data_IF_995138250498
#
_entry.id   IF_995138250498
#
_cell.length_a   1.000
_cell.length_b   1.000
_cell.length_c   1.000
_cell.angle_alpha   90.00
_cell.angle_beta   90.00
_cell.angle_gamma   90.00
#
_symmetry.space_group_name_H-M   'P 1'
#
loop_
_entity.id
_entity.type
_entity.pdbx_description
1 polymer ?
#
# COMPACT_ATOMS: atom_id res chain seq x y z
N UNK A 1 13.23 -6.13 -12.46
CA UNK A 1 13.47 -6.21 -11.13
C UNK A 1 13.31 -7.58 -10.46
N UNK A 2 12.23 -8.65 -10.40
CA UNK A 2 11.87 -9.47 -10.02
C UNK A 2 13.16 -10.91 -10.39
N UNK A 3 13.25 -10.96 -12.03
CA UNK A 3 14.63 -11.67 -12.25
C UNK A 3 15.87 -11.77 -11.68
N UNK A 4 16.14 -10.31 -11.26
CA UNK A 4 17.51 -9.75 -10.58
C UNK A 4 17.48 -10.10 -9.20
N UNK A 5 16.04 -9.91 -8.62
CA UNK A 5 16.13 -10.69 -7.40
C UNK A 5 16.31 -12.06 -7.25
N UNK A 6 15.53 -12.71 -8.12
CA UNK A 6 15.41 -14.34 -8.58
C UNK A 6 17.23 -14.75 -7.96
N UNK A 7 18.27 -13.90 -8.65
CA UNK A 7 19.80 -14.44 -8.44
C UNK A 7 20.21 -13.55 -7.56
N UNK A 8 20.14 -12.61 -7.49
CA UNK A 8 21.09 -11.79 -6.01
C UNK A 8 20.24 -12.34 -4.66
N UNK A 9 19.09 -12.45 -4.43
CA UNK A 9 19.30 -12.66 -3.21
C UNK A 9 19.85 -14.04 -2.39
N UNK A 10 19.90 -14.88 -3.24
CA UNK A 10 20.29 -16.25 -2.68
C UNK A 10 21.73 -16.42 -2.54
N UNK A 11 22.51 -15.25 -3.02
CA UNK A 11 23.80 -15.03 -2.68
C UNK A 11 24.54 -13.89 -1.73
N UNK A 12 23.52 -13.11 -1.33
CA UNK A 12 23.18 -12.03 -0.44
C UNK A 12 23.59 -13.28 1.20
N UNK A 13 24.57 -12.50 1.91
CA UNK A 13 23.91 -12.84 3.66
C UNK A 13 22.63 -13.05 3.88
N UNK A 14 22.72 -14.53 4.65
CA UNK A 14 21.32 -14.80 5.16
C UNK A 14 20.91 -14.11 6.81
N UNK A 15 22.05 -13.73 7.41
CA UNK A 15 22.42 -13.45 8.46
C UNK A 15 22.01 -11.97 8.91
N UNK A 16 21.95 -11.36 7.86
CA UNK A 16 22.00 -9.27 7.51
C UNK A 16 20.61 -9.33 6.70
N UNK A 17 19.96 -8.19 7.38
CA UNK A 17 18.61 -7.52 6.78
C UNK A 17 19.23 -6.85 5.40
N UNK A 18 18.34 -7.36 4.24
CA UNK A 18 18.93 -6.97 2.64
C UNK A 18 17.12 -6.09 2.27
N UNK A 19 18.37 -4.50 1.98
CA UNK A 19 17.35 -3.86 1.92
C UNK A 19 17.23 -3.23 0.44
N UNK A 20 15.69 -3.55 -0.41
CA UNK A 20 15.37 -2.76 -1.13
C UNK A 20 15.04 -1.31 -2.19
N UNK A 21 16.20 -0.56 -2.17
CA UNK A 21 16.03 0.98 -2.71
C UNK A 21 14.62 1.40 -3.23
N UNK A 22 14.30 2.23 -3.29
CA UNK A 22 13.09 2.81 -4.07
C UNK A 22 11.58 2.08 -4.65
N UNK A 23 12.23 1.11 -4.27
CA UNK A 23 10.61 -0.13 -4.37
C UNK A 23 9.26 0.68 -3.88
N UNK A 24 8.10 0.66 -3.86
CA UNK A 24 6.85 0.80 -3.04
C UNK A 24 5.29 0.74 -4.15
N UNK A 25 5.65 0.32 -5.10
CA UNK A 25 4.50 -1.01 -5.47
C UNK A 25 3.50 -1.53 -4.50
N UNK A 26 2.42 -2.14 -3.70
CA UNK A 26 2.31 -2.73 -2.75
C UNK A 26 2.54 -4.22 -3.39
N UNK A 27 1.89 -4.54 -4.72
CA UNK A 27 2.63 -5.68 -5.01
C UNK A 27 4.17 -5.84 -4.92
N UNK A 28 5.11 -4.85 -5.51
CA UNK A 28 6.16 -5.03 -5.55
C UNK A 28 7.21 -5.53 -3.80
N UNK A 29 6.53 -4.62 -2.71
CA UNK A 29 6.99 -5.06 -1.57
C UNK A 29 6.17 -5.97 -1.67
N UNK A 30 5.17 -6.73 -1.88
CA UNK A 30 5.07 -8.79 -1.23
C UNK A 30 6.14 -9.38 -2.15
N UNK A 31 6.31 -9.25 -3.83
CA UNK A 31 6.77 -10.23 -4.30
C UNK A 31 8.38 -9.72 -3.99
N UNK A 32 8.94 -8.65 -3.09
CA UNK A 32 10.20 -8.51 -2.77
C UNK A 32 11.03 -8.92 -1.91
N UNK A 33 9.42 -9.38 -0.53
CA UNK A 33 9.45 -10.23 0.42
C UNK A 33 9.55 -11.76 0.48
N UNK A 34 8.82 -12.22 -0.39
CA UNK A 34 9.02 -14.00 -1.37
C UNK A 34 10.29 -13.93 -2.14
N UNK A 35 11.10 -12.54 -1.97
CA UNK A 35 12.48 -13.24 -2.95
C UNK A 35 13.83 -13.02 -1.34
N UNK A 36 13.02 -12.65 -0.32
CA UNK A 36 14.16 -12.33 0.85
C UNK A 36 14.35 -10.93 0.77
N UNK A 37 13.73 -10.04 0.49
CA UNK A 37 14.12 -8.78 1.23
C UNK A 37 13.07 -8.55 2.28
N UNK A 38 13.83 -7.56 3.42
CA UNK A 38 13.56 -7.47 4.15
C UNK A 38 13.51 -6.12 4.49
N UNK A 39 13.48 -5.16 3.66
CA UNK A 39 13.42 -3.85 4.17
C UNK A 39 13.29 -2.51 2.76
N UNK A 40 12.09 -1.95 2.83
CA UNK A 40 11.83 -0.55 1.64
C UNK A 40 11.91 0.45 1.97
N UNK A 41 12.19 1.55 1.12
CA UNK A 41 12.03 2.89 1.24
C UNK A 41 10.81 2.94 0.07
N UNK A 42 10.36 4.19 -0.43
CA UNK A 42 9.82 4.84 -1.29
C UNK A 42 8.34 6.05 -0.97
N UNK A 43 8.47 6.77 -2.16
CA UNK A 43 7.75 8.06 -1.77
C UNK A 43 6.55 7.87 -2.47
N UNK A 44 5.91 6.43 -3.17
CA UNK A 44 4.46 6.03 -3.45
C UNK A 44 3.62 6.27 -2.22
N UNK A 45 3.42 6.30 -0.96
CA UNK A 45 2.57 6.88 -0.29
C UNK A 45 1.99 7.69 -0.26
N UNK A 46 2.96 8.62 -0.12
CA UNK A 46 2.71 10.25 0.07
C UNK A 46 2.77 10.77 -1.49
N UNK A 47 3.37 10.34 -2.27
CA UNK A 47 3.42 11.05 -3.41
C UNK A 47 2.01 10.76 -4.10
N UNK A 48 1.35 9.77 -4.18
CA UNK A 48 -0.01 9.24 -4.34
C UNK A 48 -1.00 9.99 -3.76
N UNK A 49 -0.86 9.80 -2.18
CA UNK A 49 -1.70 10.62 -1.57
C UNK A 49 -2.28 12.40 -2.27
N UNK A 50 -0.73 12.72 -2.14
CA UNK A 50 -1.16 14.45 -2.90
C UNK A 50 -2.23 14.07 -4.66
N UNK A 51 -1.46 13.42 -5.02
CA UNK A 51 -2.21 13.15 -6.42
C UNK A 51 -3.85 12.21 -6.31
N UNK A 52 -4.41 12.47 -5.03
CA UNK A 52 -5.45 12.09 -4.87
C UNK A 52 -5.73 10.54 -5.43
N UNK A 53 -4.59 9.75 -5.02
CA UNK A 53 -4.58 8.07 -5.12
C UNK A 53 -4.70 7.62 -3.80
N UNK A 54 -5.04 6.30 -3.38
CA UNK A 54 -5.59 5.99 -2.21
C UNK A 54 -5.55 4.66 -2.50
N UNK A 55 -4.80 4.04 -1.79
CA UNK A 55 -3.96 2.55 -2.10
C UNK A 55 -5.17 1.63 -0.87
N UNK A 56 -5.64 0.51 -1.57
CA UNK A 56 -6.66 -0.22 -0.48
C UNK A 56 -6.30 -1.79 -0.40
N UNK A 57 -6.69 -2.27 -0.13
CA UNK A 57 -6.86 -3.67 0.15
C UNK A 57 -7.12 -4.83 -1.48
N UNK A 58 -7.94 -3.49 -1.95
CA UNK A 58 -8.95 -4.27 -3.11
C UNK A 58 -8.45 -3.48 -4.22
N UNK A 59 -6.90 -3.16 -4.42
CA UNK A 59 -6.69 -1.72 -5.42
C UNK A 59 -6.77 -0.29 -5.01
N UNK A 60 -6.15 0.19 -5.71
CA UNK A 60 -6.09 1.85 -5.55
C UNK A 60 -7.39 2.50 -6.39
N UNK A 61 -8.04 3.42 -5.70
CA UNK A 61 -8.70 4.18 -5.63
C UNK A 61 -8.33 6.02 -5.73
N UNK A 62 -9.04 6.27 -6.94
CA UNK A 62 -8.79 7.55 -7.58
C UNK A 62 -10.05 8.38 -7.14
N UNK A 63 -9.57 9.38 -5.77
CA UNK A 63 -10.53 10.01 -5.36
C UNK A 63 -11.36 11.28 -5.47
N UNK A 64 -10.86 11.57 -6.98
CA UNK A 64 -11.19 12.56 -7.77
C UNK A 64 -12.83 12.08 -8.71
N UNK A 65 -12.50 11.15 -8.59
CA UNK A 65 -13.57 10.24 -9.53
C UNK A 65 -15.39 10.50 -8.95
N UNK A 66 -16.20 10.59 -10.26
CA UNK A 66 -17.22 11.38 -9.66
C UNK A 66 -17.97 10.15 -9.23
N UNK A 67 -18.03 8.85 -8.85
CA UNK A 67 -18.46 7.63 -8.19
C UNK A 67 -18.31 8.50 -6.75
N UNK A 68 -17.04 9.20 -6.12
CA UNK A 68 -17.11 9.17 -4.98
C UNK A 68 -17.95 10.77 -4.35
N UNK A 69 -18.63 10.99 -5.39
CA UNK A 69 -19.61 12.69 -5.35
C UNK A 69 -20.69 12.79 -4.30
N UNK A 70 -21.20 10.96 -4.05
CA UNK A 70 -22.28 10.94 -2.84
C UNK A 70 -21.52 10.12 -2.15
N UNK A 71 -20.61 8.96 -2.23
CA UNK A 71 -20.20 7.82 -1.31
C UNK A 71 -20.16 8.43 0.32
N UNK A 72 -20.91 7.99 1.09
CA UNK A 72 -20.69 8.41 2.43
C UNK A 72 -19.85 7.48 2.86
N UNK A 73 -19.25 6.16 2.25
CA UNK A 73 -18.61 5.18 2.89
C UNK A 73 -16.86 5.69 2.98
N UNK A 74 -16.49 5.32 4.04
CA UNK A 74 -14.40 5.44 4.07
C UNK A 74 -14.09 5.07 3.22
N UNK A 75 -12.91 5.38 2.97
CA UNK A 75 -12.05 4.84 1.85
C UNK A 75 -11.70 3.42 1.97
N UNK A 76 -11.77 2.59 3.32
CA UNK A 76 -11.30 1.11 3.86
C UNK A 76 -12.15 1.13 5.13
N UNK A 77 -13.20 -0.01 5.24
CA UNK A 77 -13.94 -0.10 6.35
C UNK A 77 -13.20 -0.46 7.54
N UNK A 78 -12.15 -1.04 7.43
CA UNK A 78 -11.55 -1.58 8.88
C UNK A 78 -10.17 -0.99 8.92
N UNK A 79 -9.70 0.20 8.12
CA UNK A 79 -8.47 0.91 8.53
C UNK A 79 -8.61 2.26 10.09
N UNK A 80 -7.79 1.92 10.51
CA UNK A 80 -8.16 2.72 12.02
C UNK A 80 -7.32 4.14 11.37
N UNK A 81 -7.17 4.63 10.50
CA UNK A 81 -6.38 5.89 9.99
C UNK A 81 -7.53 7.02 10.45
N UNK A 82 -7.19 8.58 10.61
CA UNK A 82 -8.15 9.45 10.42
C UNK A 82 -8.38 9.47 9.21
N UNK A 83 -8.49 9.57 8.09
CA UNK A 83 -8.81 9.67 6.71
C UNK A 83 -9.91 9.01 6.85
N UNK A 84 -9.95 7.63 7.23
CA UNK A 84 -11.06 6.78 6.89
C UNK A 84 -12.21 6.68 7.96
N UNK A 85 -12.10 7.93 8.96
CA UNK A 85 -13.42 8.32 9.90
C UNK A 85 -13.96 9.51 9.13
N UNK A 86 -13.69 9.57 7.72
CA UNK A 86 -14.18 10.74 6.78
C UNK A 86 -14.89 9.68 5.53
N UNK A 87 -16.08 10.22 5.22
CA UNK A 87 -16.49 9.71 3.98
C UNK A 87 -16.28 10.14 2.64
N UNK A 88 -15.48 8.80 1.66
CA UNK A 88 -14.93 9.47 0.31
C UNK A 88 -15.57 10.24 -0.46
N UNK A 89 -16.94 11.04 -0.25
CA UNK A 89 -17.10 12.26 -0.78
C UNK A 89 -16.79 13.47 0.18
N UNK A 90 -16.79 13.23 1.13
CA UNK A 90 -16.14 14.42 1.81
C UNK A 90 -14.28 14.58 1.74
N UNK A 91 -13.43 13.13 1.17
CA UNK A 91 -12.48 13.47 0.80
C UNK A 91 -12.47 14.02 -0.57
N UNK A 92 -13.08 13.95 -1.31
CA UNK A 92 -13.06 13.81 -2.61
C UNK A 92 -13.46 15.47 -2.68
N UNK A 93 -14.69 16.03 -1.87
CA UNK A 93 -14.59 17.60 -1.90
C UNK A 93 -13.30 18.53 -1.62
N UNK A 94 -12.55 17.54 -0.66
CA UNK A 94 -11.40 18.42 -0.02
C UNK A 94 -10.24 18.61 -1.88
N UNK A 95 -10.11 17.75 -1.98
CA UNK A 95 -9.57 17.71 -4.01
C UNK A 95 -10.17 18.48 -4.57
N UNK A 96 -11.43 18.71 -4.51
CA UNK A 96 -12.33 19.52 -6.00
C UNK A 96 -11.59 21.21 -5.00
N UNK A 97 -12.10 21.57 -4.13
CA UNK A 97 -11.64 22.51 -2.75
C UNK A 97 -10.06 23.39 -3.10
N UNK A 98 -9.32 22.28 -3.56
CA UNK A 98 -8.11 22.55 -3.94
C UNK A 98 -7.58 22.58 -2.14
N UNK A 99 -8.34 21.92 -0.82
CA UNK A 99 -7.45 21.90 0.44
C UNK A 99 -6.66 21.07 0.76
N UNK A 100 -5.56 21.58 1.43
CA UNK A 100 -4.22 20.74 1.99
C UNK A 100 -4.67 19.61 2.66
N UNK A 101 -5.89 19.66 3.47
CA UNK A 101 -6.39 18.73 4.51
C UNK A 101 -6.86 17.45 3.46
N UNK A 102 -7.10 17.49 2.40
CA UNK A 102 -7.24 16.15 0.78
C UNK A 102 -5.92 15.79 1.02
N UNK A 103 -4.59 15.71 0.43
CA UNK A 103 -3.51 15.53 0.35
C UNK A 103 -2.67 15.21 2.19
N UNK A 104 -3.34 15.74 2.89
CA UNK A 104 -2.82 15.35 4.23
C UNK A 104 -3.38 13.90 5.30
N UNK A 105 -4.63 14.03 4.67
CA UNK A 105 -5.63 12.61 4.96
C UNK A 105 -5.37 11.53 4.27
N UNK A 106 -5.05 11.40 2.83
CA UNK A 106 -5.20 10.77 2.08
C UNK A 106 -3.37 10.34 2.25
N UNK A 107 -2.49 10.81 2.60
CA UNK A 107 -1.18 10.67 2.85
C UNK A 107 -1.17 9.54 4.27
N UNK A 108 -1.35 10.34 5.05
CA UNK A 108 -2.32 9.36 6.26
C UNK A 108 -2.84 8.25 6.19
N UNK A 109 -3.23 7.92 5.31
CA UNK A 109 -4.04 6.88 4.56
C UNK A 109 -3.63 5.61 4.11
N UNK A 110 -2.61 5.81 3.08
CA UNK A 110 -1.40 5.46 2.71
C UNK A 110 -0.33 5.01 3.10
N UNK A 111 0.20 5.85 4.17
CA UNK A 111 1.08 5.24 5.18
C UNK A 111 0.53 4.23 6.06
N UNK A 112 -0.86 4.43 6.43
CA UNK A 112 -1.23 3.24 7.00
C UNK A 112 -1.12 2.11 6.15
N UNK A 113 -2.00 1.94 5.40
CA UNK A 113 -2.20 1.21 4.09
C UNK A 113 -1.15 0.30 3.81
N UNK A 114 0.76 0.48 3.92
CA UNK A 114 1.49 0.07 3.91
C UNK A 114 2.10 -0.53 5.13
N UNK A 115 1.99 -0.01 5.86
CA UNK A 115 1.99 -0.12 7.46
C UNK A 115 0.92 -1.62 7.64
N UNK A 116 0.32 -2.03 7.38
CA UNK A 116 -0.23 -2.71 7.84
C UNK A 116 -0.42 -3.77 6.65
N UNK A 117 0.17 -3.52 5.61
CA UNK A 117 0.35 -4.55 4.52
C UNK A 117 1.53 -5.54 4.80
N UNK A 118 2.31 -4.75 5.85
CA UNK A 118 3.69 -5.40 5.90
C UNK A 118 3.76 -6.38 7.29
N UNK A 119 2.65 -5.31 8.17
CA UNK A 119 2.17 -6.35 9.31
C UNK A 119 1.53 -7.39 9.14
N UNK A 120 0.33 -7.28 7.69
CA UNK A 120 -0.38 -8.93 7.47
C UNK A 120 0.93 -9.68 6.65
N UNK A 121 2.26 -9.13 6.16
CA UNK A 121 2.95 -10.39 5.16
C UNK A 121 3.77 -11.06 6.77
N UNK A 122 4.22 -10.26 7.74
CA UNK A 122 4.82 -10.41 8.86
C UNK A 122 4.22 -11.92 9.52
N UNK A 123 2.70 -12.12 9.66
CA UNK A 123 1.53 -12.51 10.37
C UNK A 123 1.87 -13.68 9.32
N UNK A 124 1.65 -13.42 8.15
CA UNK A 124 1.98 -14.62 7.29
C UNK A 124 2.94 -15.65 7.49
N UNK A 125 3.87 -14.88 7.30
CA UNK A 125 5.39 -15.63 7.30
C UNK A 125 5.26 -16.34 9.25
N UNK A 126 4.60 -15.63 9.92
CA UNK A 126 5.12 -16.27 11.16
C UNK A 126 4.15 -17.31 11.74
N UNK A 127 2.78 -17.63 10.48
CA UNK A 127 1.91 -18.57 10.38
C UNK A 127 2.68 -19.57 9.49
N UNK A 128 3.69 -19.57 8.85
CA UNK A 128 3.92 -20.40 7.46
C UNK A 128 2.43 -20.46 6.25
N UNK A 129 2.31 -19.80 6.33
CA UNK A 129 1.14 -19.18 5.09
C UNK A 129 1.83 -17.94 4.31
N UNK A 130 2.53 -17.70 4.58
CA UNK A 130 3.20 -16.74 3.21
C UNK A 130 3.05 -16.68 2.14
N UNK A 131 2.90 -18.05 0.99
CA UNK A 131 2.50 -18.59 -0.17
C UNK A 131 1.33 -18.14 -0.30
N UNK A 132 0.38 -18.94 -0.06
CA UNK A 132 -1.39 -18.43 0.11
C UNK A 132 -1.59 -16.83 -0.03
N UNK A 133 -1.08 -15.96 1.45
CA UNK A 133 -0.90 -15.23 1.32
C UNK A 133 -0.63 -14.04 0.33
N UNK A 134 0.88 -14.77 -0.73
CA UNK A 134 1.25 -13.85 -2.21
C UNK A 134 0.18 -13.93 -2.98
N UNK A 135 -0.11 -15.13 -3.50
CA UNK A 135 -1.22 -15.52 -4.41
C UNK A 135 -2.60 -14.52 -4.05
N UNK A 136 -2.76 -14.32 -2.73
CA UNK A 136 -4.29 -13.49 -2.68
C UNK A 136 -3.25 -12.21 -2.83
N UNK A 137 -2.47 -11.50 -2.46
CA UNK A 137 -1.96 -10.46 -2.80
C UNK A 137 -1.69 -9.63 -4.73
N UNK A 138 -1.26 -10.89 -5.18
CA UNK A 138 -1.29 -11.26 -6.52
C UNK A 138 -2.72 -10.61 -7.06
N UNK A 139 -3.50 -11.46 -7.00
CA UNK A 139 -4.97 -11.29 -7.47
C UNK A 139 -5.84 -9.58 -7.03
N UNK A 140 -5.28 -9.77 -6.06
CA UNK A 140 -5.64 -8.01 -5.45
C UNK A 140 -5.22 -6.57 -5.73
N UNK A 141 -3.64 -6.89 -5.66
CA UNK A 141 -2.87 -6.14 -5.77
C UNK A 141 -2.19 -5.82 -7.38
N UNK A 142 -2.66 -6.82 -8.42
CA UNK A 142 -1.71 -7.03 -9.70
C UNK A 142 -2.35 -5.79 -10.49
N UNK A 143 -3.61 -5.06 -10.47
CA UNK A 143 -4.30 -4.00 -11.34
C UNK A 143 -2.75 -2.75 -11.20
#
# INVERSE_FOLDING_TARGET
>A
MYLILDRICPVLPTDQPRYLMGVGRPIDLVEGIARGIDMFDCVMPTRNGRNASAFTANGPLKMRNQCHAKDESPIEADCPCLACKHSRAYIRHLFQADEMLGPTLLSIHNLTFYQRLMGWARLAIEQDRFDAFLTEQREKLAM
#
